data_IF_495441429524
#
_entry.id   IF_495441429524
#
_cell.length_a   1.000
_cell.length_b   1.000
_cell.length_c   1.000
_cell.angle_alpha   90.00
_cell.angle_beta   90.00
_cell.angle_gamma   90.00
#
_symmetry.space_group_name_H-M   'P 1'
#
loop_
_entity.id
_entity.type
_entity.pdbx_description
1 polymer ?
#
# COMPACT_ATOMS: atom_id res chain seq x y z
N UNK A 1 21.60 32.31 -40.76
CA UNK A 1 21.70 31.82 -39.80
C UNK A 1 21.52 30.32 -38.65
N UNK A 2 22.63 29.83 -38.16
CA UNK A 2 23.08 28.75 -38.02
C UNK A 2 21.75 27.29 -37.95
N UNK A 3 21.31 26.56 -38.33
CA UNK A 3 20.76 25.29 -38.41
C UNK A 3 20.88 24.57 -36.57
N UNK A 4 19.90 24.04 -36.08
CA UNK A 4 19.70 22.62 -35.25
C UNK A 4 18.61 22.16 -35.36
N UNK A 5 17.73 21.03 -36.22
CA UNK A 5 16.85 20.15 -35.58
C UNK A 5 17.68 19.45 -34.79
N UNK A 6 16.91 19.75 -33.64
CA UNK A 6 17.04 18.14 -32.69
C UNK A 6 16.03 16.94 -32.79
N UNK A 7 16.51 16.29 -33.72
CA UNK A 7 15.82 14.59 -33.82
C UNK A 7 16.36 14.14 -32.78
N UNK A 8 15.23 13.36 -31.92
CA UNK A 8 15.41 12.39 -31.26
C UNK A 8 14.97 11.55 -31.01
N UNK A 9 14.81 10.34 -32.22
CA UNK A 9 14.41 8.91 -32.29
C UNK A 9 15.28 8.38 -31.12
N UNK A 10 14.27 7.29 -30.22
CA UNK A 10 15.01 7.11 -29.17
C UNK A 10 14.25 5.63 -29.74
N UNK A 11 14.42 3.93 -30.42
CA UNK A 11 15.72 3.04 -30.72
C UNK A 11 14.10 2.42 -29.57
N UNK A 12 13.36 1.33 -29.90
CA UNK A 12 12.70 0.08 -30.37
C UNK A 12 13.80 -1.03 -29.92
N UNK A 13 14.05 -1.26 -28.68
CA UNK A 13 14.48 -2.76 -28.42
C UNK A 13 13.75 -3.65 -28.40
N UNK A 14 13.54 -4.15 -29.21
CA UNK A 14 12.77 -5.72 -29.43
C UNK A 14 14.07 -6.98 -28.88
N UNK A 15 13.92 -6.99 -27.28
CA UNK A 15 14.55 -8.51 -27.13
C UNK A 15 14.19 -9.26 -26.47
N UNK A 16 13.76 -10.05 -26.61
CA UNK A 16 13.21 -11.64 -25.97
C UNK A 16 12.27 -11.83 -25.22
N UNK A 17 10.73 -11.54 -25.30
CA UNK A 17 9.82 -12.69 -24.93
C UNK A 17 10.07 -14.36 -24.57
N UNK A 18 10.93 -14.57 -23.40
CA UNK A 18 11.02 -15.77 -23.04
C UNK A 18 9.67 -16.15 -21.92
N UNK A 19 8.72 -16.99 -22.63
CA UNK A 19 7.91 -16.90 -21.67
C UNK A 19 8.38 -18.15 -20.71
N UNK A 20 8.74 -17.48 -19.18
CA UNK A 20 8.71 -18.18 -18.50
C UNK A 20 6.68 -18.69 -17.99
N UNK A 21 6.73 -19.71 -18.26
CA UNK A 21 5.48 -20.46 -17.85
C UNK A 21 5.86 -20.90 -16.79
N UNK A 22 5.56 -20.29 -15.39
CA UNK A 22 5.43 -20.95 -14.37
C UNK A 22 4.14 -21.81 -14.33
N UNK A 23 4.23 -23.59 -13.80
CA UNK A 23 2.87 -23.92 -14.13
C UNK A 23 2.42 -23.99 -12.64
N UNK A 24 0.80 -23.59 -12.63
CA UNK A 24 0.49 -23.24 -11.40
C UNK A 24 0.21 -23.92 -10.56
N UNK A 25 0.19 -23.59 -9.40
CA UNK A 25 -0.09 -23.38 -7.86
C UNK A 25 -1.19 -22.67 -8.27
N UNK A 26 -2.69 -22.69 -7.41
CA UNK A 26 -4.32 -22.14 -7.67
C UNK A 26 -4.00 -21.04 -7.01
N UNK A 27 -3.08 -19.55 -6.97
CA UNK A 27 -2.69 -18.62 -6.70
C UNK A 27 -3.32 -17.83 -7.45
N UNK A 28 -3.38 -16.37 -7.88
CA UNK A 28 -3.43 -15.33 -9.10
C UNK A 28 -2.72 -14.89 -9.70
N UNK A 29 -2.89 -15.05 -11.21
CA UNK A 29 -1.73 -14.64 -11.87
C UNK A 29 -1.91 -13.16 -12.32
N UNK A 30 -0.90 -12.82 -12.23
CA UNK A 30 -1.14 -11.17 -12.82
C UNK A 30 -0.93 -10.99 -14.36
N UNK A 31 -1.05 -10.48 -15.14
CA UNK A 31 -0.88 -10.12 -16.83
C UNK A 31 0.68 -10.40 -16.73
N UNK A 32 1.69 -10.14 -17.93
CA UNK A 32 2.93 -9.71 -17.73
C UNK A 32 2.74 -8.56 -17.84
N UNK A 33 2.06 -7.67 -18.87
CA UNK A 33 2.20 -6.29 -18.32
C UNK A 33 2.22 -5.46 -17.15
N UNK A 34 1.43 -5.93 -16.10
CA UNK A 34 1.20 -5.65 -14.54
C UNK A 34 2.66 -6.02 -14.15
N UNK A 35 2.95 -7.74 -14.13
CA UNK A 35 4.34 -8.02 -13.72
C UNK A 35 5.63 -7.46 -14.19
N UNK A 36 6.09 -7.08 -15.53
CA UNK A 36 6.95 -6.07 -15.83
C UNK A 36 6.95 -4.41 -15.52
N UNK A 37 6.26 -3.66 -14.75
CA UNK A 37 5.58 -3.19 -14.21
C UNK A 37 5.60 -2.94 -12.83
N UNK A 38 5.53 -3.84 -12.04
CA UNK A 38 6.26 -4.61 -10.73
C UNK A 38 7.49 -4.54 -10.93
N UNK A 39 8.23 -5.16 -11.56
CA UNK A 39 9.45 -5.30 -11.40
C UNK A 39 10.55 -4.09 -12.16
N UNK A 40 9.85 -3.68 -12.85
CA UNK A 40 10.79 -2.22 -12.90
C UNK A 40 10.64 -0.88 -12.09
N UNK A 41 9.24 -0.68 -11.22
CA UNK A 41 8.94 -0.39 -9.98
C UNK A 41 9.74 -0.94 -8.78
N UNK A 42 9.88 -1.73 -8.70
CA UNK A 42 10.67 -2.41 -7.19
C UNK A 42 12.22 -3.08 -8.40
N UNK A 43 12.75 -2.54 -8.36
CA UNK A 43 13.85 -3.50 -8.31
C UNK A 43 14.67 -4.22 -7.56
N UNK A 44 14.85 -5.16 -7.12
CA UNK A 44 15.74 -6.33 -6.37
C UNK A 44 14.40 -6.62 -5.39
N UNK A 45 13.13 -6.30 -5.26
CA UNK A 45 11.87 -6.66 -4.91
C UNK A 45 11.96 -8.27 -4.94
N UNK A 46 11.89 -8.87 -4.15
CA UNK A 46 11.00 -10.41 -3.91
C UNK A 46 9.57 -10.65 -3.72
N UNK A 47 9.52 -11.14 -4.85
CA UNK A 47 7.88 -11.25 -4.89
C UNK A 47 7.41 -12.29 -4.29
N UNK A 48 6.47 -12.27 -3.67
CA UNK A 48 5.71 -13.91 -2.50
C UNK A 48 4.61 -14.46 -2.94
N UNK A 49 3.60 -13.23 -3.85
CA UNK A 49 2.27 -13.75 -4.27
C UNK A 49 1.81 -12.81 -4.90
N UNK A 50 0.75 -13.15 -5.74
CA UNK A 50 -0.16 -12.16 -6.45
C UNK A 50 -0.80 -12.65 -5.83
N UNK A 51 -2.31 -11.51 -5.50
CA UNK A 51 -3.82 -11.43 -5.12
C UNK A 51 -4.64 -10.53 -5.74
N UNK A 52 -5.70 -10.85 -5.71
CA UNK A 52 -6.97 -9.82 -5.93
C UNK A 52 -7.42 -8.94 -5.17
N UNK A 53 -7.12 -7.67 -5.20
CA UNK A 53 -7.50 -6.56 -4.69
C UNK A 53 -8.81 -5.52 -5.24
N UNK A 54 -9.73 -5.22 -4.46
CA UNK A 54 -10.69 -4.39 -4.94
C UNK A 54 -10.26 -3.17 -7.32
N UNK A 55 -9.01 -2.97 -6.60
CA UNK A 55 -8.74 -2.08 -7.43
C UNK A 55 -7.74 -3.06 -8.49
N UNK A 56 -7.47 -4.15 -8.02
CA UNK A 56 -6.83 -4.77 -9.46
C UNK A 56 -5.70 -5.94 -8.84
N UNK A 57 -4.58 -5.62 -8.84
CA UNK A 57 -3.73 -7.05 -8.36
C UNK A 57 -2.92 -6.61 -8.03
N UNK A 58 -3.28 -7.11 -6.56
CA UNK A 58 -1.95 -6.72 -5.31
C UNK A 58 -0.99 -7.84 -5.18
N UNK A 59 0.74 -7.14 -5.31
CA UNK A 59 1.99 -7.71 -5.23
C UNK A 59 1.87 -7.66 -3.78
N UNK A 60 2.10 -8.82 -2.94
CA UNK A 60 3.11 -8.75 -1.77
C UNK A 60 4.44 -9.71 -1.65
N UNK A 61 4.93 -8.45 -1.27
CA UNK A 61 6.49 -8.99 -1.89
C UNK A 61 7.84 -8.05 -0.63
N UNK A 62 8.80 -8.92 -0.11
CA UNK A 62 10.23 -8.25 0.15
C UNK A 62 11.11 -7.39 -0.70
N UNK A 63 11.17 -6.23 0.09
CA UNK A 63 12.12 -5.04 -0.60
C UNK A 63 12.92 -4.79 0.52
N UNK A 64 14.48 -4.45 0.50
CA UNK A 64 15.25 -4.23 2.03
C UNK A 64 14.76 -4.36 3.11
N UNK A 65 14.63 -5.95 3.61
CA UNK A 65 14.09 -6.88 4.76
C UNK A 65 12.50 -6.85 5.04
N UNK A 66 11.95 -5.95 4.89
CA UNK A 66 10.10 -5.11 4.88
C UNK A 66 9.49 -5.76 3.86
N UNK A 67 8.36 -6.27 4.46
CA UNK A 67 7.52 -6.91 3.47
C UNK A 67 6.62 -5.36 3.03
N UNK A 68 6.09 -5.25 2.20
CA UNK A 68 5.65 -4.39 1.53
C UNK A 68 4.32 -5.21 0.42
N UNK A 69 3.17 -4.17 0.00
CA UNK A 69 2.35 -4.71 -1.11
C UNK A 69 2.18 -3.58 -1.73
N UNK A 70 1.49 -3.85 -3.27
CA UNK A 70 1.55 -2.51 -4.18
C UNK A 70 0.35 -3.41 -5.35
N UNK A 71 -0.51 -2.15 -5.51
CA UNK A 71 -1.32 -2.27 -6.42
C UNK A 71 -1.68 -1.71 -7.81
N UNK A 72 -2.14 -2.84 -8.65
CA UNK A 72 -1.76 -2.12 -10.17
C UNK A 72 -2.94 -2.72 -10.41
N UNK A 73 -3.67 -1.60 -11.67
CA UNK A 73 -4.66 -1.75 -12.38
C UNK A 73 -4.11 -3.04 -13.62
N UNK A 74 -5.49 -3.31 -14.09
CA UNK A 74 -5.27 -4.48 -14.94
C UNK A 74 -4.67 -3.89 -16.21
N UNK A 75 -4.37 -2.78 -16.57
CA UNK A 75 -3.44 -2.52 -17.66
C UNK A 75 -1.29 -2.12 -16.89
N UNK A 76 -1.79 -2.46 -15.97
CA UNK A 76 0.05 -2.06 -15.27
C UNK A 76 0.03 -0.82 -14.34
N UNK A 77 -1.15 -0.02 -14.51
CA UNK A 77 -1.18 1.49 -14.22
C UNK A 77 -0.55 1.28 -12.33
N UNK A 78 0.39 1.66 -11.68
CA UNK A 78 0.65 1.87 -10.42
C UNK A 78 -0.39 2.46 -9.75
N UNK A 79 -0.96 1.99 -9.10
CA UNK A 79 -2.12 2.62 -8.03
C UNK A 79 -1.48 3.03 -6.62
N UNK A 80 -1.36 2.58 -6.09
CA UNK A 80 -0.51 2.69 -4.71
C UNK A 80 0.33 1.44 -3.91
N UNK A 81 1.33 1.59 -3.05
CA UNK A 81 2.08 1.00 -2.28
C UNK A 81 1.95 1.07 -0.50
N UNK A 82 2.06 0.25 -0.31
CA UNK A 82 1.43 -0.10 1.62
C UNK A 82 2.57 -0.69 2.52
N UNK A 83 3.11 -0.15 3.31
CA UNK A 83 3.81 -0.76 4.02
C UNK A 83 3.26 -0.59 5.56
N UNK A 84 2.73 -1.71 6.67
CA UNK A 84 2.29 -1.57 7.66
C UNK A 84 3.93 -1.21 8.38
N UNK A 85 3.02 -0.59 9.69
CA UNK A 85 3.91 0.38 10.40
C UNK A 85 4.15 -0.64 11.84
N UNK A 86 5.04 -0.58 12.70
CA UNK A 86 5.17 -1.07 13.79
C UNK A 86 4.28 -0.84 15.29
N UNK A 87 3.83 0.85 15.02
CA UNK A 87 2.96 1.13 15.53
C UNK A 87 2.82 2.61 15.58
N UNK A 88 2.08 3.40 16.51
CA UNK A 88 2.23 5.46 16.54
C UNK A 88 3.41 5.90 16.14
N UNK A 89 4.11 5.34 16.88
CA UNK A 89 5.64 5.96 16.70
C UNK A 89 6.54 5.79 15.69
N UNK A 90 6.20 5.17 14.43
CA UNK A 90 6.69 4.94 13.83
C UNK A 90 6.20 5.92 12.40
N UNK A 91 4.84 6.86 12.82
CA UNK A 91 4.14 7.64 12.26
C UNK A 91 5.30 9.38 12.04
N UNK A 92 4.45 9.83 11.45
CA UNK A 92 5.28 11.19 10.72
C UNK A 92 4.83 11.91 12.48
N UNK A 93 5.79 12.91 12.72
CA UNK A 93 5.36 13.83 14.18
C UNK A 93 3.92 14.77 14.14
N UNK A 94 3.41 15.24 13.16
CA UNK A 94 2.07 15.86 12.35
C UNK A 94 1.07 14.67 12.42
N UNK A 95 1.04 13.62 12.49
CA UNK A 95 -0.46 12.55 12.24
C UNK A 95 -0.03 12.10 13.72
N UNK A 96 0.93 11.93 14.72
CA UNK A 96 0.93 11.65 15.82
C UNK A 96 0.03 12.05 16.60
N UNK A 97 0.55 13.72 16.51
CA UNK A 97 0.24 15.06 17.32
C UNK A 97 -1.32 14.79 16.80
N UNK A 98 -2.14 14.51 15.56
CA UNK A 98 -3.54 15.04 15.19
C UNK A 98 -4.11 14.18 16.28
N UNK A 99 -3.48 12.34 15.72
CA UNK A 99 -4.28 10.98 16.33
C UNK A 99 -4.46 11.06 18.30
N UNK A 100 -3.59 12.00 18.63
CA UNK A 100 -3.31 12.31 20.16
C UNK A 100 -3.72 13.32 20.83
N UNK A 101 -4.43 14.13 20.10
CA UNK A 101 -5.28 15.39 19.94
C UNK A 101 -6.83 15.25 19.79
N UNK A 102 -7.37 13.98 19.34
CA UNK A 102 -8.65 13.49 18.63
C UNK A 102 -8.53 12.27 20.08
N UNK A 103 -10.00 12.25 19.73
CA UNK A 103 -11.07 11.23 20.83
C UNK A 103 -10.82 9.97 20.76
N UNK A 104 -10.25 9.56 19.78
CA UNK A 104 -9.20 8.42 19.53
C UNK A 104 -8.04 7.98 20.24
N UNK A 105 -7.85 9.23 20.85
CA UNK A 105 -6.18 8.88 21.21
C UNK A 105 -5.86 7.80 21.98
N UNK A 106 -7.16 7.10 22.86
CA UNK A 106 -6.62 6.27 24.06
C UNK A 106 -7.15 4.68 23.57
N UNK A 107 -7.69 4.75 21.93
CA UNK A 107 -8.07 3.48 21.29
C UNK A 107 -7.04 2.19 20.87
N UNK A 108 -6.81 1.46 20.83
CA UNK A 108 -5.99 0.29 20.63
C UNK A 108 -5.88 0.34 18.70
N UNK A 109 -4.85 -0.11 18.24
CA UNK A 109 -4.01 0.05 17.46
C UNK A 109 -4.12 -1.48 16.85
N UNK A 110 -5.13 -1.72 15.53
CA UNK A 110 -5.26 -3.23 15.23
C UNK A 110 -4.01 -2.82 14.04
N UNK A 111 -4.21 -1.58 12.94
CA UNK A 111 -3.24 -2.04 11.91
C UNK A 111 -2.91 -0.19 11.91
N UNK A 112 -1.32 -0.01 11.36
CA UNK A 112 -1.37 1.03 10.83
C UNK A 112 -0.38 0.93 9.50
N UNK A 113 -0.78 1.56 8.72
CA UNK A 113 -0.41 1.76 7.32
C UNK A 113 0.08 2.98 6.69
N UNK A 114 1.18 2.86 6.33
CA UNK A 114 1.89 4.31 5.83
C UNK A 114 1.46 3.78 4.10
N UNK A 115 0.68 4.45 3.02
CA UNK A 115 0.31 4.32 1.75
C UNK A 115 0.81 5.15 1.13
N UNK A 116 1.43 4.82 0.13
CA UNK A 116 1.81 5.64 -1.23
C UNK A 116 0.90 5.58 -2.01
N UNK A 117 0.40 6.89 -2.53
CA UNK A 117 -0.60 7.03 -3.96
C UNK A 117 0.32 7.69 -4.53
N UNK A 118 -0.32 8.82 -6.34
CA UNK A 118 0.20 8.88 -6.86
C UNK A 118 0.52 10.71 -6.29
N UNK A 119 -1.14 11.00 -5.46
CA UNK A 119 -1.43 11.86 -4.77
C UNK A 119 -0.87 12.71 -3.36
N UNK A 120 0.36 11.59 -3.04
CA UNK A 120 1.19 11.94 -1.63
C UNK A 120 0.96 10.12 -1.09
N UNK A 121 1.57 10.49 0.24
CA UNK A 121 1.39 9.00 1.30
C UNK A 121 0.21 9.83 2.21
N UNK A 122 -0.25 8.78 2.53
CA UNK A 122 -1.81 9.24 3.52
C UNK A 122 -1.18 8.46 4.69
N UNK A 123 -1.41 7.52 6.04
CA UNK A 123 -1.17 7.42 7.29
C UNK A 123 -2.97 6.70 7.41
N UNK A 124 -3.06 5.35 6.93
CA UNK A 124 -4.25 4.40 7.34
C UNK A 124 -4.13 3.95 8.39
N UNK A 125 -5.22 4.36 9.75
CA UNK A 125 -5.10 3.37 10.99
C UNK A 125 -6.38 2.75 11.26
N UNK A 126 -6.14 1.83 11.41
CA UNK A 126 -7.81 0.82 12.06
C UNK A 126 -7.67 0.62 13.57
N UNK A 127 -8.47 0.65 13.96
CA UNK A 127 -8.09 1.26 15.73
C UNK A 127 -9.28 0.81 16.29
N UNK A 128 -9.56 0.73 17.16
CA UNK A 128 -10.86 -0.06 18.18
C UNK A 128 -10.91 0.77 19.32
N UNK A 129 -12.09 0.87 20.57
CA UNK A 129 -12.19 1.17 21.47
C UNK A 129 -12.15 0.19 22.82
N UNK A 130 -11.73 -0.76 22.41
CA UNK A 130 -11.16 -1.93 22.85
C UNK A 130 -9.91 -2.34 23.55
N UNK A 131 -10.18 -2.55 24.92
CA UNK A 131 -8.97 -2.70 25.20
C UNK A 131 -7.57 -4.07 25.25
N UNK A 132 -7.49 -4.27 24.12
CA UNK A 132 -7.00 -5.51 23.81
C UNK A 132 -7.33 -7.03 24.27
N UNK A 133 -8.24 -6.91 25.01
CA UNK A 133 -9.17 -7.90 25.73
C UNK A 133 -9.65 -8.87 24.94
N UNK A 134 -9.36 -10.21 23.87
CA UNK A 134 -9.67 -11.44 23.53
C UNK A 134 -11.49 -11.68 24.10
N UNK A 135 -11.44 -11.18 25.23
CA UNK A 135 -12.87 -11.87 26.06
C UNK A 135 -13.72 -10.79 26.00
N UNK A 136 -14.69 -11.79 25.03
CA UNK A 136 -15.89 -10.70 24.60
C UNK A 136 -16.85 -11.49 25.70
N UNK A 137 -17.25 -10.71 27.28
CA UNK A 137 -17.71 -10.85 28.10
C UNK A 137 -19.13 -10.22 27.50
N UNK A 138 -20.19 -10.83 26.89
CA UNK A 138 -21.66 -10.10 27.01
C UNK A 138 -21.59 -8.55 28.30
N UNK A 139 -21.23 -7.29 27.59
CA UNK A 139 -22.09 -6.10 28.49
C UNK A 139 -20.95 -5.41 28.97
N UNK A 140 -20.36 -5.22 28.09
CA UNK A 140 -18.45 -4.19 28.13
C UNK A 140 -18.44 -3.78 27.03
N UNK A 141 -19.19 -2.42 26.74
CA UNK A 141 -18.92 -1.74 25.73
C UNK A 141 -18.92 -1.95 24.03
N UNK A 142 -19.30 -0.98 23.13
CA UNK A 142 -19.86 -0.99 21.86
C UNK A 142 -18.40 -1.46 20.95
N UNK A 143 -18.14 -2.62 19.96
CA UNK A 143 -17.21 -2.86 19.73
C UNK A 143 -17.05 -2.29 18.24
N UNK A 144 -16.59 -0.98 18.33
CA UNK A 144 -16.71 0.23 17.25
C UNK A 144 -15.18 0.14 16.62
N UNK A 145 -15.18 -0.59 15.52
CA UNK A 145 -13.62 -0.22 14.78
C UNK A 145 -14.07 0.81 14.19
N UNK A 146 -12.96 1.53 14.03
CA UNK A 146 -13.11 2.90 13.03
C UNK A 146 -11.64 2.89 12.15
N UNK A 147 -11.52 3.38 11.05
CA UNK A 147 -10.73 3.65 9.94
C UNK A 147 -10.34 4.82 10.11
N UNK A 148 -9.10 5.68 10.27
CA UNK A 148 -8.90 7.00 10.40
C UNK A 148 -8.12 7.40 9.05
N UNK A 149 -7.65 8.53 8.22
CA UNK A 149 -6.68 8.21 7.11
C UNK A 149 -5.88 9.84 7.27
N UNK A 150 -4.99 10.01 7.78
CA UNK A 150 -4.35 11.08 7.84
C UNK A 150 -3.96 11.54 6.38
N UNK A 151 -3.56 12.33 6.32
CA UNK A 151 -2.61 12.97 5.12
C UNK A 151 -0.82 12.99 6.31
N UNK A 152 -0.12 13.52 5.38
CA UNK A 152 1.27 13.57 6.12
C UNK A 152 1.82 14.80 6.88
N UNK A 153 0.95 15.56 6.76
CA UNK A 153 0.83 16.77 7.87
C UNK A 153 -0.14 16.88 9.29
N UNK A 154 -0.56 15.45 9.12
CA UNK A 154 -1.83 15.15 10.01
C UNK A 154 -3.20 15.83 10.23
N UNK A 155 -3.60 16.28 8.97
CA UNK A 155 -4.67 16.72 8.28
C UNK A 155 -6.01 15.24 8.52
N UNK A 156 -7.03 15.68 8.68
CA UNK A 156 -7.96 14.18 8.72
C UNK A 156 -8.41 14.17 7.23
N UNK A 157 -8.50 12.92 6.58
CA UNK A 157 -9.48 13.16 5.53
C UNK A 157 -10.61 12.05 5.24
N UNK A 158 -9.84 11.36 6.23
CA UNK A 158 -11.56 9.92 5.89
C UNK A 158 -11.66 10.17 7.47
N UNK A 159 -12.68 9.86 8.43
CA UNK A 159 -13.04 8.70 9.44
C UNK A 159 -14.04 8.10 9.09
N UNK A 160 -13.98 7.00 9.27
CA UNK A 160 -15.73 5.71 8.99
C UNK A 160 -15.34 4.39 10.34
N UNK A 161 -16.66 4.39 10.80
CA UNK A 161 -17.12 3.53 11.68
C UNK A 161 -16.97 1.94 10.82
N UNK A 162 -16.59 0.65 10.94
CA UNK A 162 -16.47 -0.12 10.08
C UNK A 162 -17.57 -1.24 10.27
#
# INVERSE_FOLDING_TARGET
MKNSIIKTALILMVSGFTINANAATGGVKAPEQVTAEFTAKYPGAVLKDWKMDKAGYKAEFKLNHKKQTAVYAADGTWLKSSIKLSGTKDMPLAVKTALRNSKYASFYEDEIKEVTTQNGTLYVLTIDNHSGSTMATEGYGSWEDYQIIYDINGALLSLKEL
#
